data_IF_757108403865
#
_entry.id   IF_757108403865
#
_cell.length_a   1.000
_cell.length_b   1.000
_cell.length_c   1.000
_cell.angle_alpha   90.00
_cell.angle_beta   90.00
_cell.angle_gamma   90.00
#
_symmetry.space_group_name_H-M   'P 1'
#
loop_
_entity.id
_entity.type
_entity.pdbx_description
1 polymer ?
#
# COMPACT_ATOMS: atom_id res chain seq x y z
N UNK A 1 6.75 9.58 -38.93
CA UNK A 1 7.54 9.02 -37.37
C UNK A 1 7.50 8.01 -37.72
N UNK A 2 8.66 7.29 -37.46
CA UNK A 2 9.03 5.84 -37.67
C UNK A 2 7.82 5.22 -35.96
N UNK A 3 7.73 3.84 -36.57
CA UNK A 3 7.17 2.95 -35.10
C UNK A 3 8.21 3.34 -34.07
N UNK A 4 9.78 3.30 -34.48
CA UNK A 4 10.63 2.89 -33.07
C UNK A 4 10.39 4.51 -32.81
N UNK A 5 10.12 5.54 -33.61
CA UNK A 5 10.10 7.10 -32.96
C UNK A 5 8.95 6.98 -31.69
N UNK A 6 7.78 6.84 -32.04
CA UNK A 6 6.73 6.39 -31.42
C UNK A 6 6.89 6.22 -29.97
N UNK A 7 7.88 4.89 -29.94
CA UNK A 7 7.69 3.95 -28.68
C UNK A 7 8.45 4.86 -28.29
N UNK A 8 9.81 5.31 -28.27
CA UNK A 8 11.07 5.92 -27.87
C UNK A 8 10.14 7.09 -27.09
N UNK A 9 9.43 7.98 -27.66
CA UNK A 9 8.98 8.99 -27.15
C UNK A 9 7.81 8.86 -25.91
N UNK A 10 6.99 7.32 -26.21
CA UNK A 10 5.97 7.17 -25.63
C UNK A 10 6.31 6.24 -24.40
N UNK A 11 7.95 5.73 -24.63
CA UNK A 11 8.72 5.51 -23.01
C UNK A 11 9.46 6.27 -22.01
N UNK A 12 9.34 7.83 -22.74
CA UNK A 12 9.97 9.70 -22.46
C UNK A 12 11.59 8.96 -22.06
N UNK A 13 12.27 8.16 -23.67
CA UNK A 13 13.54 8.06 -23.64
C UNK A 13 14.22 8.99 -23.96
N UNK A 14 15.32 9.31 -22.74
CA UNK A 14 16.02 10.57 -23.17
C UNK A 14 17.61 10.50 -23.40
N UNK A 15 18.40 11.12 -24.30
CA UNK A 15 20.30 10.92 -24.74
C UNK A 15 20.35 10.36 -22.72
N UNK A 16 21.21 9.61 -22.38
CA UNK A 16 21.90 8.82 -24.14
C UNK A 16 21.28 7.64 -24.46
N UNK A 17 19.76 7.11 -23.89
CA UNK A 17 19.13 6.03 -24.24
C UNK A 17 18.35 6.21 -25.42
N UNK A 18 18.74 5.28 -26.23
CA UNK A 18 18.01 5.06 -27.59
C UNK A 18 17.40 3.42 -27.49
N UNK A 19 15.97 3.59 -27.88
CA UNK A 19 15.23 2.81 -28.91
C UNK A 19 15.99 1.73 -29.94
N UNK A 20 16.92 0.90 -29.77
CA UNK A 20 17.72 0.17 -30.89
C UNK A 20 16.75 -1.00 -31.64
N UNK A 21 16.02 -1.76 -30.71
CA UNK A 21 15.25 -2.24 -31.54
C UNK A 21 13.76 -2.88 -30.68
N UNK A 22 12.93 -3.56 -31.70
CA UNK A 22 11.74 -3.81 -31.13
C UNK A 22 11.21 -5.49 -31.31
N UNK A 23 10.46 -5.95 -31.26
CA UNK A 23 10.60 -7.47 -31.38
C UNK A 23 9.01 -7.85 -30.58
N UNK A 24 8.11 -8.49 -31.73
CA UNK A 24 7.01 -8.87 -30.98
C UNK A 24 7.04 -10.44 -31.11
N UNK A 25 6.78 -11.26 -30.38
CA UNK A 25 6.90 -12.69 -29.89
C UNK A 25 5.55 -12.93 -29.91
N UNK A 26 5.03 -13.71 -30.94
CA UNK A 26 3.90 -14.04 -31.06
C UNK A 26 3.51 -15.78 -30.50
N UNK A 27 4.63 -16.19 -30.45
CA UNK A 27 5.00 -17.84 -30.40
C UNK A 27 4.55 -17.89 -28.86
N UNK A 28 4.32 -17.01 -27.88
CA UNK A 28 3.76 -17.04 -26.34
C UNK A 28 2.48 -16.20 -26.25
N UNK A 29 1.90 -16.78 -25.66
CA UNK A 29 0.44 -16.17 -24.73
C UNK A 29 0.08 -15.82 -23.18
N UNK A 30 -0.18 -14.71 -22.99
CA UNK A 30 -0.28 -13.66 -24.05
C UNK A 30 0.97 -13.20 -25.04
N UNK A 31 0.86 -12.83 -26.36
CA UNK A 31 2.04 -12.01 -26.78
C UNK A 31 3.11 -11.40 -26.55
N UNK A 32 4.31 -11.24 -26.91
CA UNK A 32 5.36 -10.62 -25.87
C UNK A 32 5.85 -9.12 -26.80
N UNK A 33 5.44 -8.09 -26.37
CA UNK A 33 6.65 -7.18 -26.66
C UNK A 33 7.86 -7.07 -26.06
N UNK A 34 8.30 -7.10 -26.93
CA UNK A 34 10.11 -6.98 -26.86
C UNK A 34 10.99 -5.60 -27.25
N UNK A 35 11.46 -4.38 -26.26
CA UNK A 35 11.79 -3.29 -26.57
C UNK A 35 13.34 -3.74 -26.20
N UNK A 36 14.18 -3.21 -27.19
CA UNK A 36 15.43 -3.15 -26.73
C UNK A 36 15.88 -1.67 -26.48
N UNK A 37 16.66 -1.14 -25.05
CA UNK A 37 16.88 0.46 -25.11
C UNK A 37 18.73 0.07 -24.75
N UNK A 38 19.67 0.80 -25.59
CA UNK A 38 20.89 0.73 -25.55
C UNK A 38 21.30 2.25 -24.75
N UNK A 39 22.18 2.09 -24.46
CA UNK A 39 23.02 3.76 -24.46
C UNK A 39 23.34 4.35 -25.74
N UNK A 40 23.50 4.99 -26.08
CA UNK A 40 24.77 5.72 -27.21
C UNK A 40 26.23 4.86 -26.94
N UNK A 41 27.09 4.68 -27.82
CA UNK A 41 28.81 4.78 -28.02
C UNK A 41 29.22 5.55 -27.64
N UNK A 42 30.23 5.70 -26.36
CA UNK A 42 30.80 6.85 -26.08
C UNK A 42 30.32 7.76 -25.07
N UNK A 43 29.16 7.07 -24.39
CA UNK A 43 28.50 7.39 -23.26
C UNK A 43 29.55 7.71 -22.48
N UNK A 44 29.04 8.81 -21.45
CA UNK A 44 30.04 8.61 -20.26
C UNK A 44 28.54 8.66 -18.86
N UNK A 45 28.60 8.06 -17.91
CA UNK A 45 27.88 7.89 -17.30
C UNK A 45 28.14 8.04 -15.69
N UNK A 46 26.77 8.59 -14.62
CA UNK A 46 27.14 9.35 -13.48
C UNK A 46 26.95 8.33 -12.45
N UNK A 47 28.44 8.36 -11.88
CA UNK A 47 28.08 7.27 -10.39
C UNK A 47 26.80 7.58 -9.67
N UNK A 48 26.75 6.09 -9.27
CA UNK A 48 25.40 6.64 -8.41
C UNK A 48 25.64 7.00 -6.75
N UNK A 49 26.73 7.16 -6.42
CA UNK A 49 27.11 7.98 -5.43
C UNK A 49 27.19 9.67 -5.08
N UNK A 50 28.37 9.44 -5.76
CA UNK A 50 29.25 11.06 -6.01
C UNK A 50 28.78 11.88 -7.48
N UNK A 51 28.19 11.21 -8.53
CA UNK A 51 27.27 12.42 -9.72
C UNK A 51 28.53 11.96 -10.35
N UNK A 52 30.05 12.00 -9.95
CA UNK A 52 30.93 11.88 -11.35
C UNK A 52 30.34 11.13 -12.64
N UNK A 53 30.83 11.89 -13.37
CA UNK A 53 30.84 11.20 -14.86
C UNK A 53 31.95 10.26 -14.94
N UNK A 54 31.96 9.05 -15.31
CA UNK A 54 32.56 8.06 -15.85
C UNK A 54 32.92 6.71 -16.95
N UNK A 55 33.20 6.31 -17.36
CA UNK A 55 33.04 5.55 -18.08
C UNK A 55 32.54 4.28 -17.72
N UNK A 56 31.95 3.30 -18.70
CA UNK A 56 31.39 2.27 -18.43
C UNK A 56 32.30 0.93 -18.36
N UNK A 57 32.89 0.33 -17.35
CA UNK A 57 33.93 -1.12 -16.74
C UNK A 57 33.19 -1.83 -17.82
N UNK A 58 31.92 -2.36 -17.79
CA UNK A 58 31.34 -3.49 -18.41
C UNK A 58 29.64 -3.24 -18.35
N UNK A 59 28.88 -4.12 -18.48
CA UNK A 59 27.10 -4.24 -18.69
C UNK A 59 26.76 -5.29 -18.20
N UNK A 60 25.53 -5.23 -17.84
CA UNK A 60 24.64 -6.59 -17.31
C UNK A 60 23.28 -5.85 -18.08
N UNK A 61 23.18 -6.92 -18.49
CA UNK A 61 21.59 -7.32 -19.09
C UNK A 61 20.58 -7.19 -18.18
N UNK A 62 19.54 -6.53 -18.44
CA UNK A 62 18.61 -6.21 -17.55
C UNK A 62 17.41 -6.49 -18.03
N UNK A 63 16.20 -6.87 -17.48
CA UNK A 63 14.90 -7.13 -18.19
C UNK A 63 13.82 -6.07 -17.43
N UNK A 64 12.86 -5.19 -17.56
CA UNK A 64 12.07 -5.22 -16.56
C UNK A 64 10.62 -5.25 -17.27
N UNK A 65 9.39 -5.88 -16.51
CA UNK A 65 8.13 -5.80 -17.39
C UNK A 65 7.43 -4.08 -17.54
N UNK A 66 7.21 -3.79 -18.74
CA UNK A 66 6.34 -2.52 -18.71
C UNK A 66 5.05 -2.98 -18.50
N UNK A 67 4.37 -1.45 -18.75
CA UNK A 67 2.69 -1.67 -19.57
C UNK A 67 2.56 -2.41 -20.51
N UNK A 68 1.18 -3.47 -20.77
CA UNK A 68 1.13 -3.60 -21.58
C UNK A 68 1.15 -3.11 -23.20
N UNK A 69 1.95 -3.08 -24.07
CA UNK A 69 1.07 -2.49 -25.22
C UNK A 69 0.27 -3.10 -26.03
N UNK A 70 -1.02 -2.30 -26.01
CA UNK A 70 -2.51 -2.99 -25.98
C UNK A 70 -2.57 -4.27 -25.16
N UNK A 71 -2.47 -5.49 -26.17
CA UNK A 71 -3.21 -6.73 -25.50
C UNK A 71 -1.36 -7.52 -24.98
N UNK A 72 -0.32 -7.04 -25.65
CA UNK A 72 0.75 -7.95 -25.40
C UNK A 72 1.19 -7.19 -24.49
N UNK A 73 2.00 -8.25 -23.49
CA UNK A 73 2.93 -7.77 -22.55
C UNK A 73 4.17 -7.33 -23.33
N UNK A 74 4.39 -6.16 -22.34
CA UNK A 74 5.83 -5.42 -22.89
C UNK A 74 6.81 -5.73 -22.03
N UNK A 75 8.27 -5.53 -22.39
CA UNK A 75 9.39 -5.58 -21.41
C UNK A 75 10.56 -5.31 -22.39
N UNK A 76 10.79 -4.11 -21.20
CA UNK A 76 12.03 -3.36 -21.52
C UNK A 76 13.33 -4.07 -20.71
N UNK A 77 14.71 -4.28 -22.75
CA UNK A 77 15.58 -4.71 -22.12
C UNK A 77 16.91 -3.96 -22.10
N UNK A 78 17.76 -3.77 -21.13
CA UNK A 78 18.94 -2.81 -21.85
C UNK A 78 20.22 -3.35 -21.13
N UNK A 79 21.28 -3.13 -21.46
CA UNK A 79 22.72 -3.39 -21.49
C UNK A 79 22.99 -2.14 -20.43
N UNK A 80 22.54 -2.42 -19.18
CA UNK A 80 23.01 -1.78 -18.12
C UNK A 80 24.33 -1.45 -17.84
N UNK A 81 24.92 -0.10 -17.79
CA UNK A 81 26.60 -0.14 -17.72
C UNK A 81 26.70 -0.06 -16.02
N UNK A 82 27.75 -1.02 -16.07
CA UNK A 82 28.26 -0.55 -14.58
C UNK A 82 30.19 0.51 -14.49
N UNK A 83 30.34 1.33 -14.02
CA UNK A 83 30.63 2.87 -14.33
C UNK A 83 31.64 2.01 -12.74
N UNK A 84 33.22 2.50 -13.22
CA UNK A 84 34.44 2.40 -12.35
C UNK A 84 34.47 3.92 -11.43
N UNK A 85 34.04 4.06 -10.76
CA UNK A 85 34.53 5.36 -10.10
C UNK A 85 35.54 5.17 -9.27
N UNK A 86 36.82 6.22 -9.33
CA UNK A 86 38.09 5.61 -8.48
C UNK A 86 37.88 6.18 -6.63
N UNK A 87 36.66 6.45 -6.45
CA UNK A 87 36.27 6.57 -5.19
C UNK A 87 35.53 5.45 -4.70
N UNK A 88 34.55 5.37 -5.54
CA UNK A 88 33.21 4.41 -4.97
C UNK A 88 33.52 2.93 -5.52
N UNK A 89 34.21 2.85 -6.74
CA UNK A 89 34.72 1.60 -7.29
C UNK A 89 33.33 1.43 -8.55
N UNK A 90 33.25 0.11 -8.92
CA UNK A 90 32.53 -0.44 -9.72
C UNK A 90 31.15 -0.57 -9.22
N UNK A 91 30.65 0.35 -9.97
CA UNK A 91 28.73 0.66 -9.43
C UNK A 91 27.99 0.63 -10.78
N UNK A 92 26.77 -0.21 -10.02
CA UNK A 92 26.06 -0.15 -11.42
C UNK A 92 25.08 1.22 -11.35
N UNK A 93 25.00 2.12 -12.92
CA UNK A 93 23.86 2.98 -12.62
C UNK A 93 22.56 3.12 -12.24
N UNK A 94 21.72 3.71 -12.07
CA UNK A 94 20.35 4.06 -12.07
C UNK A 94 20.05 4.10 -13.28
N UNK A 95 18.80 3.11 -13.85
CA UNK A 95 18.24 3.69 -15.21
C UNK A 95 17.07 4.65 -14.54
N UNK A 96 16.51 5.48 -15.75
CA UNK A 96 15.93 6.63 -15.30
C UNK A 96 14.15 6.01 -15.46
N UNK A 97 13.90 4.86 -16.01
CA UNK A 97 12.44 4.05 -15.58
C UNK A 97 12.24 3.16 -14.93
N UNK A 98 13.33 2.86 -13.85
CA UNK A 98 13.21 1.61 -12.89
C UNK A 98 14.01 1.85 -12.15
N UNK A 99 13.55 1.29 -10.76
CA UNK A 99 14.13 1.79 -9.52
C UNK A 99 15.69 0.62 -9.37
N UNK A 100 16.58 0.98 -7.94
CA UNK A 100 17.06 -0.76 -7.83
C UNK A 100 16.17 -1.38 -7.50
N UNK A 101 16.88 -2.58 -8.35
CA UNK A 101 16.12 -3.90 -7.58
C UNK A 101 14.84 -4.53 -7.96
N UNK A 102 14.41 -3.57 -8.64
CA UNK A 102 13.08 -4.02 -9.31
C UNK A 102 13.18 -4.79 -10.70
N UNK A 103 12.61 -5.65 -10.90
CA UNK A 103 12.17 -6.34 -12.71
C UNK A 103 10.48 -5.46 -13.13
N UNK A 104 10.38 -4.38 -12.46
CA UNK A 104 9.25 -3.58 -13.45
C UNK A 104 9.84 -2.04 -13.06
N UNK A 105 9.04 -1.49 -14.66
CA UNK A 105 9.01 -0.20 -14.80
C UNK A 105 8.62 0.62 -13.73
N UNK A 106 8.69 1.79 -13.88
CA UNK A 106 8.11 3.15 -12.83
C UNK A 106 6.87 3.47 -13.13
N UNK A 107 6.66 3.58 -14.37
CA UNK A 107 5.06 3.47 -14.68
C UNK A 107 4.62 2.31 -14.67
N UNK A 108 4.96 1.01 -14.86
CA UNK A 108 4.31 -0.31 -14.03
C UNK A 108 4.00 0.10 -13.11
N UNK A 109 4.94 -0.01 -12.05
CA UNK A 109 4.53 -0.13 -10.68
C UNK A 109 3.79 1.45 -10.14
N UNK A 110 3.46 2.18 -10.88
CA UNK A 110 2.56 3.57 -10.67
C UNK A 110 1.54 2.67 -10.92
N UNK A 111 0.84 1.97 -12.00
CA UNK A 111 -0.23 1.33 -12.28
C UNK A 111 -0.55 0.94 -11.92
N UNK A 112 0.48 -0.22 -11.41
CA UNK A 112 0.09 -1.22 -10.09
C UNK A 112 -0.79 -0.43 -8.50
N UNK A 113 0.36 0.50 -8.56
CA UNK A 113 -0.53 0.82 -6.98
C UNK A 113 -1.92 1.65 -7.23
N UNK A 114 -2.18 2.05 -8.35
CA UNK A 114 -3.28 2.99 -8.40
C UNK A 114 -4.27 2.57 -8.68
N UNK A 115 -4.16 1.04 -8.85
CA UNK A 115 -5.35 -0.61 -9.07
C UNK A 115 -5.56 -0.96 -7.59
N UNK A 116 -3.89 -1.08 -7.01
CA UNK A 116 -3.98 -1.72 -6.02
C UNK A 116 -4.50 -0.69 -4.66
N UNK A 117 -4.73 0.57 -4.62
CA UNK A 117 -5.84 1.76 -4.08
C UNK A 117 -7.21 1.28 -4.27
N UNK A 118 -7.76 0.71 -5.13
CA UNK A 118 -8.83 0.69 -5.42
C UNK A 118 -9.75 -1.34 -5.81
N UNK A 119 -8.49 -1.97 -5.16
CA UNK A 119 -9.03 -3.28 -5.54
C UNK A 119 -8.19 -4.12 -5.07
N UNK A 120 -8.26 -5.03 -4.17
CA UNK A 120 -7.80 -6.30 -3.66
C UNK A 120 -6.84 -6.85 -5.03
N UNK A 121 -5.17 -6.88 -4.18
CA UNK A 121 -4.00 -7.20 -4.33
C UNK A 121 -4.23 -8.56 -5.36
N UNK A 122 -5.02 -9.78 -5.01
CA UNK A 122 -4.93 -10.57 -5.85
C UNK A 122 -5.78 -10.58 -7.32
N UNK A 123 -6.47 -9.63 -7.16
CA UNK A 123 -7.54 -9.42 -8.25
C UNK A 123 -6.65 -7.98 -9.49
N UNK A 124 -6.16 -7.67 -8.81
CA UNK A 124 -4.73 -6.40 -9.56
C UNK A 124 -3.77 -7.50 -9.98
N UNK A 125 -3.14 -8.55 -8.96
CA UNK A 125 -2.31 -9.20 -9.64
C UNK A 125 -2.56 -9.98 -10.78
N UNK A 126 -4.35 -10.58 -10.79
CA UNK A 126 -4.43 -11.17 -12.36
C UNK A 126 -4.59 -10.02 -12.94
N UNK A 127 -5.26 -9.12 -13.15
CA UNK A 127 -4.94 -7.92 -14.67
C UNK A 127 -3.88 -8.02 -14.83
N UNK A 128 -2.90 -7.21 -13.96
CA UNK A 128 -1.64 -7.09 -14.28
C UNK A 128 -0.61 -8.47 -14.70
N UNK A 129 -1.34 -9.84 -14.95
CA UNK A 129 -0.91 -10.81 -15.10
C UNK A 129 0.76 -11.14 -13.97
N UNK A 130 0.63 -10.64 -13.19
CA UNK A 130 1.51 -10.82 -12.41
C UNK A 130 1.49 -11.71 -10.89
N UNK A 131 2.58 -12.53 -10.39
CA UNK A 131 2.50 -13.21 -9.03
C UNK A 131 1.61 -12.13 -8.44
N UNK A 132 1.09 -12.13 -6.94
CA UNK A 132 0.56 -11.84 -5.55
C UNK A 132 1.86 -10.88 -5.24
N UNK A 133 3.12 -12.18 -4.73
CA UNK A 133 4.77 -11.76 -4.67
C UNK A 133 4.84 -11.11 -4.96
N UNK A 134 5.41 -10.86 -6.27
CA UNK A 134 5.81 -9.55 -7.33
C UNK A 134 5.13 -8.19 -6.70
N UNK A 135 3.83 -8.42 -6.67
CA UNK A 135 3.09 -7.33 -6.50
C UNK A 135 3.28 -6.62 -4.95
N UNK A 136 3.22 -7.59 -3.67
CA UNK A 136 3.26 -7.19 -2.77
C UNK A 136 4.47 -6.57 -2.23
N UNK A 137 5.72 -6.81 -3.15
CA UNK A 137 7.27 -6.15 -2.84
C UNK A 137 7.37 -4.72 -3.30
N UNK A 138 6.27 -4.61 -4.67
CA UNK A 138 5.99 -2.82 -4.85
C UNK A 138 5.38 -2.20 -3.96
N UNK A 139 4.41 -2.54 -3.73
CA UNK A 139 3.61 -2.11 -2.23
C UNK A 139 4.31 -1.80 -1.05
N UNK A 140 4.45 -2.47 -0.50
CA UNK A 140 5.77 -2.98 0.52
C UNK A 140 7.32 -1.67 0.27
N UNK A 141 7.24 -1.30 -0.85
CA UNK A 141 8.43 -0.99 -0.97
C UNK A 141 7.92 0.79 -1.18
N UNK A 142 6.71 1.26 -1.65
CA UNK A 142 5.99 2.33 -1.35
C UNK A 142 5.18 2.74 -0.27
N UNK A 143 4.62 2.06 0.29
CA UNK A 143 4.00 1.94 1.65
C UNK A 143 5.24 2.14 2.82
N UNK A 144 6.37 1.46 2.63
CA UNK A 144 7.24 1.33 3.17
C UNK A 144 7.84 2.61 3.50
N UNK A 145 8.33 3.57 2.21
CA UNK A 145 8.62 4.32 2.64
C UNK A 145 8.06 5.57 2.74
N UNK A 146 6.45 5.45 2.73
CA UNK A 146 5.98 6.80 3.24
C UNK A 146 5.58 6.64 4.77
N UNK A 147 5.66 5.09 5.14
CA UNK A 147 5.46 4.96 6.80
C UNK A 147 6.81 5.77 7.30
N UNK A 148 7.98 4.83 6.79
CA UNK A 148 9.33 6.19 7.25
C UNK A 148 9.49 7.31 7.26
N UNK A 149 8.59 8.21 6.60
CA UNK A 149 8.18 9.29 6.62
C UNK A 149 6.75 10.17 6.79
N UNK A 150 6.08 8.95 7.65
CA UNK A 150 4.88 9.63 8.50
C UNK A 150 5.40 10.37 10.05
N UNK A 151 5.29 11.39 10.14
CA UNK A 151 5.01 12.16 11.38
C UNK A 151 3.76 12.51 11.99
N UNK A 152 3.65 11.87 13.27
CA UNK A 152 2.95 11.55 14.35
C UNK A 152 3.25 13.05 14.91
N UNK A 153 3.88 13.64 15.36
CA UNK A 153 4.22 14.54 16.10
C UNK A 153 3.37 15.50 16.79
N UNK A 154 1.85 15.75 15.78
CA UNK A 154 0.63 16.56 16.35
C UNK A 154 -0.35 15.89 16.21
N UNK A 155 -0.52 14.65 17.28
CA UNK A 155 -1.46 13.61 16.70
C UNK A 155 -1.94 13.96 18.55
N UNK A 156 -3.29 14.49 18.69
CA UNK A 156 -3.80 14.91 20.02
C UNK A 156 -5.22 13.88 19.84
N UNK A 157 -5.89 13.94 19.39
CA UNK A 157 -7.51 12.90 19.15
C UNK A 157 -7.47 11.82 18.16
N UNK A 158 -7.33 10.52 18.51
CA UNK A 158 -7.27 9.37 18.32
C UNK A 158 -8.89 8.83 18.50
N UNK A 159 -9.14 8.20 16.61
CA UNK A 159 -10.32 6.93 16.79
C UNK A 159 -10.39 5.64 16.79
N UNK A 160 -10.55 4.92 17.34
CA UNK A 160 -9.83 3.52 17.27
C UNK A 160 -11.05 2.68 17.03
N UNK A 161 -11.02 1.79 16.39
CA UNK A 161 -12.45 0.79 16.04
C UNK A 161 -11.67 -0.52 15.85
N UNK A 162 -12.76 -1.61 15.82
CA UNK A 162 -11.91 -3.22 15.94
C UNK A 162 -13.17 -3.65 14.50
N UNK A 163 -12.30 -4.12 13.47
CA UNK A 163 -13.19 -5.04 12.14
C UNK A 163 -12.41 -5.80 12.03
N UNK A 164 -13.50 -7.37 12.06
CA UNK A 164 -13.13 -8.65 11.95
C UNK A 164 -13.08 -8.86 10.16
N UNK A 165 -11.42 -9.38 10.34
CA UNK A 165 -10.91 -9.48 9.22
C UNK A 165 -11.19 -10.34 7.97
N UNK A 166 -11.59 -11.55 8.94
CA UNK A 166 -12.60 -12.91 8.54
C UNK A 166 -13.37 -13.48 9.35
N UNK A 167 -14.18 -14.98 8.71
CA UNK A 167 -14.41 -15.56 9.98
C UNK A 167 -13.54 -16.44 11.08
N UNK A 168 -13.78 -16.61 12.18
CA UNK A 168 -13.26 -17.37 13.20
C UNK A 168 -12.03 -16.61 13.95
N UNK A 169 -12.58 -14.95 14.70
CA UNK A 169 -11.37 -14.03 15.55
C UNK A 169 -10.20 -13.53 14.62
N UNK A 170 -10.58 -13.31 13.94
CA UNK A 170 -9.29 -12.34 13.13
C UNK A 170 -9.94 -11.02 13.29
N UNK A 171 -9.19 -10.08 13.35
CA UNK A 171 -9.35 -8.66 14.29
C UNK A 171 -8.49 -8.27 13.59
N UNK A 172 -8.74 -6.86 12.75
CA UNK A 172 -7.92 -5.84 12.49
C UNK A 172 -8.35 -4.61 13.28
N UNK A 173 -7.34 -3.78 14.24
CA UNK A 173 -7.75 -2.80 14.83
C UNK A 173 -6.99 -1.22 14.05
N UNK A 174 -8.05 -0.74 13.90
CA UNK A 174 -7.65 0.78 13.06
C UNK A 174 -7.55 2.20 13.86
N UNK A 175 -6.25 2.69 13.65
CA UNK A 175 -6.15 4.15 14.43
C UNK A 175 -6.52 5.15 13.53
N UNK A 176 -7.26 5.87 13.95
CA UNK A 176 -7.33 7.51 13.32
C UNK A 176 -7.04 8.49 13.70
N UNK A 177 -6.20 9.75 12.97
CA UNK A 177 -5.76 11.11 13.44
C UNK A 177 -7.42 11.88 12.99
N UNK A 178 -8.35 11.87 14.47
CA UNK A 178 -9.40 12.59 13.95
C UNK A 178 -9.32 13.81 13.75
N UNK A 179 -8.11 15.00 13.61
CA UNK A 179 -7.76 15.87 13.16
C UNK A 179 -7.41 15.82 11.53
N UNK A 180 -7.12 14.64 10.89
CA UNK A 180 -6.75 14.75 9.67
C UNK A 180 -8.10 14.74 9.14
N UNK A 181 -8.63 15.44 8.04
CA UNK A 181 -9.45 15.11 7.27
C UNK A 181 -9.63 14.46 5.49
N UNK A 182 -8.11 14.55 5.36
CA UNK A 182 -7.73 13.75 4.18
C UNK A 182 -6.55 12.49 4.93
N UNK A 183 -6.67 10.83 4.23
CA UNK A 183 -6.35 9.56 4.82
C UNK A 183 -6.32 10.12 6.19
N UNK A 184 -7.31 9.78 7.28
CA UNK A 184 -6.79 9.83 8.97
C UNK A 184 -6.63 8.69 9.33
N UNK A 185 -6.20 7.36 8.53
CA UNK A 185 -6.60 6.11 8.86
C UNK A 185 -4.43 6.10 9.68
N UNK A 186 -4.07 6.03 10.64
CA UNK A 186 -2.65 6.59 10.58
C UNK A 186 -1.74 5.30 11.18
N UNK A 187 -2.56 4.16 11.72
CA UNK A 187 -1.67 3.07 12.20
C UNK A 187 -2.86 2.09 12.20
N UNK A 188 -2.81 0.73 11.82
CA UNK A 188 -3.42 -0.65 11.44
C UNK A 188 -2.80 -1.51 12.15
N UNK A 189 -3.25 -2.47 12.53
CA UNK A 189 -2.30 -4.01 13.38
C UNK A 189 -3.31 -5.04 13.18
N UNK A 190 -2.86 -6.32 13.21
CA UNK A 190 -3.79 -7.44 13.59
C UNK A 190 -3.92 -7.66 14.98
N UNK A 191 -5.16 -7.90 15.28
CA UNK A 191 -5.27 -7.95 17.06
C UNK A 191 -6.72 -7.28 17.19
N UNK A 192 -6.66 -7.18 18.90
CA UNK A 192 -7.84 -6.37 19.16
C UNK A 192 -7.48 -6.43 20.57
N UNK A 193 -7.97 -5.01 21.18
CA UNK A 193 -7.90 -4.72 22.63
C UNK A 193 -6.72 -3.64 23.14
N UNK A 194 -6.39 -4.33 24.42
CA UNK A 194 -5.48 -3.98 24.69
C UNK A 194 -3.56 -3.85 24.16
N UNK A 195 -3.49 -5.29 23.08
CA UNK A 195 -2.21 -5.02 22.82
C UNK A 195 -2.02 -4.41 22.00
N UNK A 196 -3.44 -4.00 20.75
CA UNK A 196 -3.53 -3.11 19.84
C UNK A 196 -3.02 -1.58 20.46
N UNK A 197 -3.65 -1.30 21.24
CA UNK A 197 -3.39 0.31 22.17
C UNK A 197 -1.86 0.09 22.57
N UNK A 198 -1.21 -0.83 22.68
CA UNK A 198 0.05 -0.83 22.84
C UNK A 198 1.28 -0.93 22.02
N UNK A 199 0.57 -1.60 20.19
CA UNK A 199 1.42 -1.80 19.32
C UNK A 199 1.50 -0.11 19.14
N UNK A 200 -0.16 0.63 19.06
CA UNK A 200 0.29 1.38 18.48
C UNK A 200 0.68 2.82 19.36
N UNK A 201 0.43 3.05 20.68
CA UNK A 201 1.76 3.76 21.15
C UNK A 201 3.00 3.45 21.26
N UNK A 202 3.67 2.10 21.35
CA UNK A 202 4.82 2.77 20.59
C UNK A 202 5.20 2.92 19.28
N UNK A 203 4.03 2.75 18.13
CA UNK A 203 4.44 2.84 16.58
C UNK A 203 4.48 4.84 17.09
N UNK A 204 3.61 5.19 17.57
CA UNK A 204 3.57 6.66 17.94
C UNK A 204 4.74 7.59 18.23
N UNK A 205 5.10 6.50 19.81
CA UNK A 205 6.81 7.30 19.83
C UNK A 205 7.76 7.13 18.84
N UNK A 206 7.57 5.80 17.98
CA UNK A 206 8.72 5.39 17.20
C UNK A 206 8.53 6.95 15.00
N UNK A 207 7.38 7.22 15.56
CA UNK A 207 6.80 8.18 14.65
C UNK A 207 7.30 9.86 15.15
N UNK A 208 8.23 10.16 16.26
CA UNK A 208 7.56 11.64 16.46
C UNK A 208 7.03 11.86 17.13
N UNK A 209 5.26 10.99 17.22
CA UNK A 209 4.44 11.14 18.37
C UNK A 209 4.46 11.13 19.68
N UNK A 210 3.90 11.63 21.03
CA UNK A 210 3.87 11.04 22.48
C UNK A 210 2.70 10.77 22.46
N UNK A 211 2.67 10.13 23.70
CA UNK A 211 1.19 9.47 24.42
C UNK A 211 0.93 10.62 25.36
N UNK A 212 1.27 11.17 25.72
CA UNK A 212 1.17 12.52 26.86
C UNK A 212 0.41 13.77 25.85
N UNK A 213 0.69 13.66 24.54
CA UNK A 213 -0.30 14.45 23.47
C UNK A 213 -1.60 14.08 23.22
N UNK A 214 -2.22 13.13 23.04
CA UNK A 214 -3.09 12.51 23.04
C UNK A 214 -4.39 12.65 24.37
N UNK A 215 -4.79 13.99 23.79
CA UNK A 215 -5.82 14.30 25.19
C UNK A 215 -6.95 13.38 25.23
N UNK A 216 -7.60 13.17 24.02
CA UNK A 216 -9.38 12.32 23.60
C UNK A 216 -8.63 10.77 22.79
N UNK A 217 -9.73 10.00 23.13
CA UNK A 217 -9.40 8.76 22.16
C UNK A 217 -11.22 9.01 22.12
N UNK A 218 -11.48 8.24 20.69
CA UNK A 218 -12.78 8.07 20.47
C UNK A 218 -13.17 6.09 20.16
N UNK A 219 -13.68 5.42 20.68
CA UNK A 219 -13.28 4.18 20.68
C UNK A 219 -15.19 3.72 20.92
N UNK A 220 -15.00 2.24 20.97
CA UNK A 220 -16.41 1.61 21.61
C UNK A 220 -16.23 1.46 23.09
N UNK A 221 -17.23 0.78 23.80
CA UNK A 221 -17.37 0.64 25.39
C UNK A 221 -16.49 -0.69 25.39
N UNK A 222 -15.65 -1.24 24.99
CA UNK A 222 -14.52 -2.30 25.21
C UNK A 222 -13.85 -2.53 26.29
N UNK A 223 -14.00 -3.14 27.37
CA UNK A 223 -13.74 -2.82 28.69
C UNK A 223 -11.21 -3.18 28.27
N UNK A 224 -11.35 -4.04 26.99
CA UNK A 224 -10.12 -3.99 26.55
C UNK A 224 -9.40 -2.33 26.51
N UNK A 225 -10.00 -1.81 25.18
CA UNK A 225 -9.64 -0.71 24.96
C UNK A 225 -9.44 0.65 26.15
N UNK A 226 -10.69 0.29 27.35
CA UNK A 226 -10.68 1.43 28.45
C UNK A 226 -9.34 0.94 28.62
N UNK A 227 -9.10 -0.18 29.58
CA UNK A 227 -7.74 -0.94 29.93
C UNK A 227 -6.30 -0.58 29.02
N UNK A 228 -6.14 -0.65 27.83
CA UNK A 228 -5.49 -0.57 27.23
C UNK A 228 -5.13 1.23 27.21
N UNK A 229 -5.86 2.28 26.95
CA UNK A 229 -6.07 3.37 26.65
C UNK A 229 -5.57 4.50 28.07
N UNK A 230 -6.37 3.81 29.59
CA UNK A 230 -5.69 3.97 30.57
C UNK A 230 -4.24 3.70 31.06
N UNK A 231 -3.94 2.64 30.56
CA UNK A 231 -2.14 2.16 30.58
C UNK A 231 -1.34 3.06 29.65
N UNK A 232 -1.70 3.40 28.56
CA UNK A 232 -0.80 3.65 27.53
C UNK A 232 -0.83 4.81 26.86
N UNK A 233 -2.14 5.64 26.92
CA UNK A 233 -2.54 6.93 26.64
C UNK A 233 -3.40 7.66 28.21
N UNK A 234 -2.19 8.06 29.04
CA UNK A 234 -3.04 7.97 30.65
C UNK A 234 -3.43 9.63 30.17
N UNK A 235 -3.00 10.27 29.80
CA UNK A 235 -4.10 11.62 29.64
C UNK A 235 -4.77 11.52 29.22
N UNK A 236 -5.06 10.71 28.03
CA UNK A 236 -6.84 10.18 26.96
C UNK A 236 -7.89 10.65 28.12
N UNK A 237 -9.02 11.58 27.69
CA UNK A 237 -9.97 11.30 28.04
C UNK A 237 -10.56 10.03 27.16
N UNK A 238 -11.69 9.27 27.56
CA UNK A 238 -12.32 8.14 26.59
C UNK A 238 -13.56 8.83 25.95
N UNK A 239 -13.79 9.00 24.75
CA UNK A 239 -15.00 9.71 24.04
C UNK A 239 -15.80 8.29 23.47
N UNK A 240 -16.89 7.79 24.01
CA UNK A 240 -17.86 6.63 23.36
C UNK A 240 -18.16 7.29 21.99
N UNK A 241 -17.77 6.29 20.96
CA UNK A 241 -18.38 6.10 19.50
C UNK A 241 -19.81 6.30 19.61
N UNK A 242 -20.30 7.50 19.30
CA UNK A 242 -22.00 7.53 18.95
C UNK A 242 -22.48 6.59 18.31
N UNK A 243 -22.23 6.10 17.20
CA UNK A 243 -22.68 4.63 15.92
C UNK A 243 -22.58 3.50 17.23
N UNK A 244 -21.82 3.47 18.28
CA UNK A 244 -22.05 2.48 18.99
C UNK A 244 -23.35 2.08 19.90
N UNK A 245 -23.32 3.39 20.23
CA UNK A 245 -24.64 3.71 21.47
C UNK A 245 -25.74 3.22 20.56
N UNK A 246 -26.21 4.42 19.51
CA UNK A 246 -27.12 4.34 18.67
C UNK A 246 -27.32 2.82 18.68
N UNK A 247 -26.59 2.02 18.10
CA UNK A 247 -26.51 0.68 17.60
C UNK A 247 -27.10 -0.35 18.84
N UNK A 248 -26.48 0.04 19.72
CA UNK A 248 -27.01 -0.34 20.87
C UNK A 248 -28.29 -0.51 21.36
N UNK A 249 -28.80 0.76 21.75
CA UNK A 249 -30.16 0.73 21.71
C UNK A 249 -31.21 0.46 21.14
N UNK A 250 -30.58 0.83 19.54
CA UNK A 250 -31.49 0.01 18.26
C UNK A 250 -31.73 -1.48 18.44
N UNK A 251 -30.47 -2.23 18.70
CA UNK A 251 -30.85 -3.46 19.18
C UNK A 251 -31.33 -4.43 20.67
N UNK A 252 -30.82 -3.15 21.65
CA UNK A 252 -32.23 -3.67 22.91
C UNK A 252 -33.39 -3.51 22.77
N UNK A 253 -33.76 -2.22 21.93
CA UNK A 253 -35.24 -2.02 21.24
C UNK A 253 -35.75 -2.84 20.33
N UNK A 254 -34.97 -3.80 19.63
CA UNK A 254 -35.64 -4.71 18.69
C UNK A 254 -35.66 -6.31 19.43
N UNK A 255 -34.72 -6.45 20.48
CA UNK A 255 -34.77 -7.36 21.65
C UNK A 255 -36.65 -7.29 21.86
N UNK A 256 -36.84 -6.16 22.87
CA UNK A 256 -37.80 -5.52 23.21
C UNK A 256 -39.43 -5.94 22.59
N UNK A 257 -39.02 -5.76 21.56
CA UNK A 257 -40.50 -5.59 20.16
C UNK A 257 -40.59 -7.16 20.29
N UNK A 258 -38.92 -7.99 19.64
CA UNK A 258 -39.54 -9.13 19.54
C UNK A 258 -40.19 -10.32 20.58
N UNK A 259 -39.58 -9.52 21.61
CA UNK A 259 -40.48 -10.47 22.86
C UNK A 259 -41.94 -10.05 23.22
N UNK A 260 -42.40 -8.63 23.10
CA UNK A 260 -43.62 -8.60 22.78
C UNK A 260 -44.75 -8.86 21.83
N UNK A 261 -43.96 -8.82 20.23
CA UNK A 261 -44.33 -9.67 19.23
C UNK A 261 -44.77 -11.00 19.51
N UNK A 262 -44.04 -11.81 20.25
CA UNK A 262 -44.23 -13.25 20.99
C UNK A 262 -45.22 -13.32 21.79
N UNK A 263 -45.27 -12.64 22.45
CA UNK A 263 -45.95 -12.65 23.70
C UNK A 263 -47.85 -12.44 23.10
N UNK A 264 -47.55 -11.30 22.21
CA UNK A 264 -49.32 -10.94 21.39
C UNK A 264 -49.63 -12.11 21.09
N UNK A 265 -48.49 -12.82 20.06
CA UNK A 265 -48.80 -14.05 19.44
C UNK A 265 -49.28 -15.74 20.30
N UNK A 266 -48.95 -15.29 21.16
CA UNK A 266 -49.40 -16.24 22.59
C UNK A 266 -50.53 -16.07 22.77
N UNK A 267 -50.70 -15.19 23.00
CA UNK A 267 -52.46 -14.89 23.36
C UNK A 267 -52.92 -14.41 22.53
N UNK A 268 -53.13 -14.37 21.54
CA UNK A 268 -53.91 -14.54 19.93
C UNK A 268 -54.45 -16.03 19.59
N UNK A 269 -52.86 -16.75 20.26
CA UNK A 269 -53.46 -18.03 20.26
C UNK A 269 -54.08 -19.00 20.98
N UNK A 270 -54.12 -18.27 22.34
CA UNK A 270 -55.24 -18.94 23.37
C UNK A 270 -56.25 -18.44 23.62
N UNK A 271 -56.60 -17.23 23.16
CA UNK A 271 -58.12 -16.15 22.56
C UNK A 271 -59.19 -17.19 21.26
N UNK A 272 -57.94 -17.40 20.36
CA UNK A 272 -58.45 -18.52 19.44
C UNK A 272 -58.95 -20.31 19.62
N UNK A 273 -58.78 -20.43 20.62
CA UNK A 273 -59.45 -22.36 20.97
C UNK A 273 -60.41 -22.37 21.96
N UNK A 274 -60.94 -20.52 22.04
CA UNK A 274 -62.06 -20.67 22.85
C UNK A 274 -63.46 -20.53 22.28
#
# INVERSE_FOLDING_TARGET
MDGTQILALGLGLEAPWILKNQHLDTSVSPHRLDLYVEAERGSLYPCPECGKTCQAHDFADKTWRHLNFFQHHCYLHARVPRTKCPEHGVKRIEVPWARPGSDFTLLFEQAAMSLVKEMPVLAVSRQLEISDKRLWRIVHHYVGRMLGELDLSKVATVGVDETASRRGHHYVTVFLDMKRKQKPVIFAVPGCGKDAIQAFSAFLTAHGGDTDNVVEVVCDMSPAFLSGITKHLPKAEVTVDWFHIVQTFTKRLDEVRKKERREQELLNRCAGHC
#
